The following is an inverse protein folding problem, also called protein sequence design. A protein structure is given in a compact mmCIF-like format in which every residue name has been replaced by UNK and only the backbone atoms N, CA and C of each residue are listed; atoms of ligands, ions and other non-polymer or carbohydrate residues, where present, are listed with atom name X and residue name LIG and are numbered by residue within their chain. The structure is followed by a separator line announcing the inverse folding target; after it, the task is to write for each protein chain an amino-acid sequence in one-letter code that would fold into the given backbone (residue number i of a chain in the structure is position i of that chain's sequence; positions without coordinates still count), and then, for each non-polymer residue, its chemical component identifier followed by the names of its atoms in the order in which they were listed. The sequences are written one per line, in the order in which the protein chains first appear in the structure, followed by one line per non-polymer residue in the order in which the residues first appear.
data_IF_729219557912
#
_entry.id   IF_729219557912
#
_cell.length_a   1.000
_cell.length_b   1.000
_cell.length_c   1.000
_cell.angle_alpha   90.00
_cell.angle_beta   90.00
_cell.angle_gamma   90.00
#
_symmetry.space_group_name_H-M   'P 1'
#
loop_
_entity.id
_entity.type
_entity.pdbx_description
1 polymer ?
#
# COMPACT_ATOMS: atom_id res chain seq x y z
N UNK A 1 3.44 -20.89 29.33
CA UNK A 1 4.65 -19.94 28.58
C UNK A 1 4.03 -20.46 27.35
N UNK A 2 3.48 -21.27 26.84
CA UNK A 2 3.16 -21.38 25.21
C UNK A 2 1.86 -21.14 24.62
N UNK A 3 1.17 -20.69 25.76
CA UNK A 3 -0.63 -19.74 25.53
C UNK A 3 0.18 -17.96 25.45
N UNK A 4 0.55 -17.82 26.31
CA UNK A 4 0.90 -16.19 26.27
C UNK A 4 1.94 -16.15 24.65
N UNK A 5 2.31 -17.12 24.65
CA UNK A 5 3.55 -16.82 22.85
C UNK A 5 2.53 -16.57 22.00
N UNK A 6 1.36 -17.37 21.94
CA UNK A 6 0.70 -17.97 20.93
C UNK A 6 -0.05 -16.33 20.87
N UNK A 7 -0.96 -16.26 22.11
CA UNK A 7 -1.46 -14.41 22.12
C UNK A 7 -0.94 -13.44 21.98
N UNK A 8 0.43 -13.41 21.95
CA UNK A 8 1.19 -12.60 21.51
C UNK A 8 1.78 -12.53 19.90
N UNK A 9 1.65 -14.04 19.48
CA UNK A 9 1.76 -13.98 17.93
C UNK A 9 0.23 -13.53 17.40
N UNK A 10 -0.89 -13.94 18.20
CA UNK A 10 -2.31 -13.42 17.31
C UNK A 10 -2.07 -11.84 17.08
N UNK A 11 -1.30 -11.33 18.89
CA UNK A 11 -1.43 -9.59 18.87
C UNK A 11 -0.52 -8.88 17.34
N UNK A 12 0.12 -9.65 16.94
CA UNK A 12 1.20 -9.24 16.49
C UNK A 12 -0.14 -9.28 14.78
N UNK A 13 -0.39 -10.29 14.31
CA UNK A 13 -1.62 -10.46 13.03
C UNK A 13 -2.63 -9.33 13.11
N UNK A 14 -3.32 -9.42 14.57
CA UNK A 14 -4.29 -8.59 15.08
C UNK A 14 -3.92 -6.76 14.22
N UNK A 15 -2.02 -6.35 14.95
CA UNK A 15 -2.04 -4.89 14.74
C UNK A 15 -1.91 -5.08 13.26
N UNK A 16 -1.16 -5.82 12.45
CA UNK A 16 -1.15 -5.69 10.94
C UNK A 16 -2.34 -5.38 10.04
N UNK A 17 -3.19 -6.03 10.82
CA UNK A 17 -4.60 -5.87 10.10
C UNK A 17 -5.38 -4.39 10.28
N UNK A 18 -5.04 -3.75 11.85
CA UNK A 18 -5.06 -2.47 11.69
C UNK A 18 -4.57 -1.63 11.15
N UNK A 19 -3.14 -1.78 10.78
CA UNK A 19 -2.34 -0.81 9.63
C UNK A 19 -3.03 -1.40 8.67
N UNK A 20 -3.11 -2.44 8.15
CA UNK A 20 -3.99 -2.64 6.44
C UNK A 20 -5.18 -1.33 6.77
N UNK A 21 -6.02 -1.80 7.71
CA UNK A 21 -7.41 -1.06 7.68
C UNK A 21 -7.10 0.70 7.63
N UNK A 22 -6.16 1.11 8.19
CA UNK A 22 -5.85 2.28 8.21
C UNK A 22 -5.25 3.28 6.70
N UNK A 23 -4.59 2.10 6.66
CA UNK A 23 -3.67 2.45 5.05
C UNK A 23 -4.76 2.26 3.65
N UNK A 24 -5.97 1.38 4.02
CA UNK A 24 -7.06 1.50 3.05
C UNK A 24 -7.58 3.20 3.35
N UNK A 25 -8.22 3.41 4.27
CA UNK A 25 -8.86 4.67 5.01
C UNK A 25 -7.76 5.56 4.11
N UNK A 26 -6.90 6.08 4.46
CA UNK A 26 -5.56 6.98 4.08
C UNK A 26 -5.74 6.76 2.50
N UNK A 27 -5.73 5.76 1.81
CA UNK A 27 -5.42 5.65 -0.12
C UNK A 27 -7.01 6.38 -0.09
N UNK A 28 -8.39 5.64 -0.09
CA UNK A 28 -9.57 6.29 -0.01
C UNK A 28 -9.89 7.14 -0.13
N UNK A 29 -9.22 8.07 1.17
CA UNK A 29 -9.36 9.70 1.42
C UNK A 29 -8.36 10.10 0.33
N UNK A 30 -7.29 9.93 0.41
CA UNK A 30 -6.18 10.62 -0.32
C UNK A 30 -6.61 10.91 -1.68
N UNK A 31 -7.03 9.80 -2.45
CA UNK A 31 -7.70 9.55 -3.73
C UNK A 31 -8.69 10.62 -4.13
N UNK A 32 -9.74 10.92 -3.01
CA UNK A 32 -11.15 11.91 -3.02
C UNK A 32 -9.97 13.31 -3.15
N UNK A 33 -9.77 13.41 -1.75
CA UNK A 33 -8.59 14.37 -1.76
C UNK A 33 -7.94 15.18 -3.54
N UNK A 34 -7.42 14.16 -4.03
CA UNK A 34 -6.47 14.34 -5.00
C UNK A 34 -7.85 14.80 -6.19
N UNK A 35 -8.63 14.24 -6.48
CA UNK A 35 -9.75 13.97 -7.33
C UNK A 35 -10.52 15.83 -7.69
N UNK A 36 -11.33 15.94 -6.20
CA UNK A 36 -11.92 17.13 -6.06
C UNK A 36 -11.35 18.23 -5.35
N UNK A 37 -10.05 18.27 -5.41
CA UNK A 37 -9.03 19.17 -4.62
C UNK A 37 -9.85 19.57 -3.24
N UNK A 38 -10.06 18.80 -2.62
CA UNK A 38 -10.45 18.90 -1.18
C UNK A 38 -9.36 18.85 -0.15
N UNK A 39 -8.75 20.03 0.26
CA UNK A 39 -7.67 20.40 0.98
C UNK A 39 -7.62 20.36 2.57
N UNK A 40 -9.55 19.90 3.21
CA UNK A 40 -9.54 19.54 4.25
C UNK A 40 -9.09 17.88 4.59
N UNK A 41 -9.79 17.49 3.64
CA UNK A 41 -8.92 15.38 3.27
C UNK A 41 -8.08 15.24 3.37
N UNK A 42 -7.33 15.99 2.18
CA UNK A 42 -6.17 15.87 2.01
C UNK A 42 -4.98 16.30 3.36
N UNK A 43 -5.54 17.79 4.16
CA UNK A 43 -4.63 17.38 5.83
C UNK A 43 -4.95 15.86 6.61
N UNK A 44 -6.58 15.85 6.74
CA UNK A 44 -6.89 14.65 7.37
C UNK A 44 -5.94 13.54 7.27
N UNK A 45 -5.31 13.22 6.04
CA UNK A 45 -4.78 11.95 5.37
C UNK A 45 -3.17 12.10 6.07
N UNK A 46 -2.73 13.73 5.91
CA UNK A 46 -1.50 14.03 6.39
C UNK A 46 -1.59 13.87 7.90
N UNK A 47 -2.19 14.33 8.50
CA UNK A 47 -2.04 14.41 9.69
C UNK A 47 -2.54 12.55 10.46
N UNK A 48 -3.34 12.10 9.69
CA UNK A 48 -3.48 10.80 9.91
C UNK A 48 -2.67 9.59 10.39
N UNK A 49 -0.93 9.95 9.17
CA UNK A 49 0.15 9.23 9.10
C UNK A 49 0.95 8.83 10.25
N UNK A 50 1.04 9.30 11.10
CA UNK A 50 1.70 9.33 12.14
C UNK A 50 1.18 8.05 13.33
N UNK A 51 -0.19 8.23 13.24
CA UNK A 51 -0.64 6.96 13.39
C UNK A 51 -0.43 5.49 12.87
N UNK A 52 -0.17 5.64 11.67
CA UNK A 52 0.44 4.29 11.20
C UNK A 52 2.30 4.24 10.90
N UNK A 53 3.03 5.36 11.57
CA UNK A 53 4.18 4.85 11.64
C UNK A 53 3.85 4.74 13.40
N UNK A 54 3.15 5.17 14.38
CA UNK A 54 3.00 4.37 15.60
C UNK A 54 2.82 3.15 15.58
N UNK A 55 2.20 2.35 15.01
CA UNK A 55 1.48 1.27 15.29
C UNK A 55 2.40 0.34 14.50
N UNK A 56 3.62 0.75 13.21
CA UNK A 56 4.53 0.01 12.27
C UNK A 56 5.96 -0.24 14.02
N UNK A 57 5.55 1.27 14.34
CA UNK A 57 7.17 1.14 15.60
C UNK A 57 6.32 0.18 16.76
N UNK A 58 5.52 0.14 16.96
CA UNK A 58 5.17 -0.78 18.02
C UNK A 58 4.83 -2.34 17.73
N UNK A 59 4.55 -2.69 16.67
CA UNK A 59 4.42 -3.73 15.92
C UNK A 59 6.36 -4.41 16.07
N UNK A 60 7.06 -3.44 15.34
CA UNK A 60 8.18 -4.18 15.34
C UNK A 60 8.89 -4.70 17.03
N UNK A 61 8.73 -3.35 17.71
CA UNK A 61 8.95 -3.37 19.26
C UNK A 61 8.83 -4.95 19.56
N UNK A 62 7.08 -5.21 20.00
CA UNK A 62 7.11 -6.37 20.29
C UNK A 62 7.43 -7.79 19.70
N UNK A 63 7.57 -7.61 17.97
CA UNK A 63 8.27 -8.69 17.36
C UNK A 63 9.70 -8.89 17.51
N UNK A 64 10.36 -7.85 18.06
CA UNK A 64 11.84 -8.06 18.86
C UNK A 64 12.02 -8.51 20.21
N UNK A 65 11.07 -8.31 20.89
CA UNK A 65 10.73 -8.75 22.34
C UNK A 65 10.36 -10.68 22.18
N UNK A 66 9.45 -10.81 21.36
CA UNK A 66 9.29 -12.10 21.06
C UNK A 66 10.74 -13.12 20.68
N UNK A 67 10.86 -12.61 19.83
CA UNK A 67 12.26 -13.30 19.31
C UNK A 67 13.25 -13.54 20.34
N UNK A 68 13.58 -11.93 21.56
CA UNK A 68 14.27 -12.15 22.33
C UNK A 68 14.27 -13.03 23.68
N UNK A 69 12.53 -13.29 24.09
CA UNK A 69 12.36 -13.77 24.90
C UNK A 69 11.59 -15.11 24.76
N UNK A 70 11.36 -15.58 23.49
CA UNK A 70 10.73 -16.75 23.33
C UNK A 70 11.31 -17.81 22.42
N UNK A 71 12.32 -17.05 21.55
CA UNK A 71 13.02 -18.31 20.71
C UNK A 71 12.05 -19.06 19.64
N UNK A 72 11.60 -18.57 18.85
CA UNK A 72 11.26 -19.17 18.22
C UNK A 72 11.26 -19.74 16.91
N UNK A 73 11.08 -20.87 16.61
CA UNK A 73 11.86 -21.64 15.49
C UNK A 73 10.70 -21.96 14.27
N UNK A 74 11.21 -22.27 13.06
CA UNK A 74 10.52 -22.80 11.84
C UNK A 74 9.34 -21.94 11.64
N UNK A 75 8.41 -22.04 11.41
CA UNK A 75 6.82 -21.51 11.19
C UNK A 75 7.00 -20.58 11.64
N UNK A 76 7.41 -20.18 13.06
CA UNK A 76 6.79 -18.89 14.03
C UNK A 76 7.94 -17.88 14.09
N UNK A 77 9.12 -18.29 13.73
CA UNK A 77 10.05 -17.27 12.94
C UNK A 77 9.62 -16.82 11.97
N UNK A 78 9.08 -17.49 11.02
CA UNK A 78 8.62 -17.14 9.48
C UNK A 78 7.47 -15.86 9.75
N UNK A 79 6.61 -16.00 10.93
CA UNK A 79 5.28 -15.62 10.81
C UNK A 79 6.52 -14.18 10.95
N UNK A 80 6.68 -14.03 13.05
CA UNK A 80 7.48 -12.87 13.13
C UNK A 80 8.68 -11.94 12.25
N UNK A 81 9.46 -12.79 11.28
CA UNK A 81 10.24 -11.79 10.26
C UNK A 81 9.08 -11.50 9.45
N UNK A 82 8.11 -12.40 9.02
CA UNK A 82 7.31 -12.12 7.73
C UNK A 82 6.76 -10.59 8.32
N UNK A 83 5.87 -11.06 9.65
CA UNK A 83 5.12 -9.71 10.05
C UNK A 83 6.13 -8.27 10.14
N UNK A 84 7.14 -8.21 10.13
CA UNK A 84 8.56 -6.75 10.30
C UNK A 84 8.23 -6.61 8.89
N UNK A 85 8.50 -7.67 7.80
CA UNK A 85 8.43 -6.87 6.55
C UNK A 85 7.39 -6.40 5.69
N UNK A 86 6.05 -6.99 6.52
CA UNK A 86 4.87 -6.09 6.12
C UNK A 86 4.33 -5.25 6.46
N UNK A 87 4.60 -5.18 7.61
CA UNK A 87 4.66 -3.51 8.31
C UNK A 87 5.27 -2.31 7.90
N UNK A 88 6.26 -2.90 7.39
CA UNK A 88 7.49 -1.81 6.75
C UNK A 88 6.51 -1.59 5.83
N UNK A 89 5.90 -2.71 4.58
CA UNK A 89 5.35 -2.53 3.25
C UNK A 89 4.12 -1.70 3.41
N UNK A 90 3.34 -1.58 4.66
CA UNK A 90 2.10 -0.87 5.19
C UNK A 90 2.66 0.31 4.99
N UNK A 91 3.28 0.55 5.93
CA UNK A 91 3.72 2.03 6.40
C UNK A 91 4.15 2.78 5.31
N UNK A 92 5.06 2.30 4.27
CA UNK A 92 5.39 2.56 2.75
C UNK A 92 4.13 3.12 1.91
N UNK A 93 3.02 2.39 2.41
CA UNK A 93 1.75 2.64 1.78
C UNK A 93 0.73 4.06 2.04
N UNK A 94 0.79 3.50 3.49
CA UNK A 94 0.64 4.88 4.21
C UNK A 94 1.14 6.20 3.46
N UNK A 95 2.33 6.32 3.68
CA UNK A 95 3.49 7.19 3.18
C UNK A 95 3.26 7.57 1.92
N UNK A 96 2.69 6.98 0.96
CA UNK A 96 2.15 7.09 -0.36
C UNK A 96 1.21 7.80 -0.30
N UNK A 97 0.39 7.04 0.24
CA UNK A 97 -1.31 8.00 0.47
C UNK A 97 -1.32 8.93 0.86
N UNK A 98 0.08 9.73 1.79
CA UNK A 98 0.28 11.03 2.39
C UNK A 98 0.69 12.01 1.47
N UNK A 99 1.98 11.25 0.15
CA UNK A 99 2.00 12.00 -0.63
C UNK A 99 1.41 12.31 -2.08
N UNK A 100 0.38 11.53 -2.09
CA UNK A 100 -0.68 11.99 -2.96
C UNK A 100 -1.75 13.16 -1.99
N UNK A 101 -1.84 13.43 -1.07
CA UNK A 101 -2.92 14.24 -0.14
C UNK A 101 -1.92 15.48 -0.27
N UNK A 102 -0.73 15.20 -0.09
CA UNK A 102 0.21 16.89 -0.84
C UNK A 102 0.23 17.26 -1.40
N UNK A 103 -0.12 16.53 -2.10
CA UNK A 103 -0.22 17.18 -4.11
C UNK A 103 -1.21 17.79 -4.32
N UNK A 104 -2.06 17.07 -3.47
CA UNK A 104 -3.24 17.73 -3.81
C UNK A 104 -3.90 19.26 -2.67
N UNK A 105 -3.28 19.15 -1.55
CA UNK A 105 -3.03 20.38 -1.09
C UNK A 105 -2.18 21.56 -1.73
N UNK A 106 -1.18 21.36 -2.23
CA UNK A 106 0.03 21.88 -2.71
C UNK A 106 -0.41 22.54 -4.27
N UNK A 107 -1.87 22.13 -4.68
CA UNK A 107 -2.32 22.74 -6.05
C UNK A 107 -3.67 22.95 -5.62
N UNK A 108 -4.19 22.80 -4.06
CA UNK A 108 -5.64 24.22 -3.80
C UNK A 108 -5.55 25.37 -4.26
N UNK A 109 -6.60 26.11 -4.95
CA UNK A 109 -7.51 25.39 -5.06
C UNK A 109 -7.98 24.65 -6.77
N UNK A 110 -6.99 24.38 -7.47
CA UNK A 110 -6.85 23.83 -8.99
C UNK A 110 -6.43 22.26 -8.18
N UNK A 111 -6.82 21.31 -9.08
CA UNK A 111 -6.65 20.01 -9.48
C UNK A 111 -5.10 19.66 -9.61
N UNK A 112 -4.69 18.87 -9.36
CA UNK A 112 -2.90 18.41 -9.76
C UNK A 112 -2.64 18.01 -10.64
N UNK A 113 -4.06 17.33 -11.87
CA UNK A 113 -3.94 16.70 -13.09
C UNK A 113 -4.90 17.77 -14.18
N UNK A 114 -4.39 17.52 -15.09
CA UNK A 114 -4.99 17.95 -16.30
C UNK A 114 -6.28 17.23 -16.45
N UNK A 115 -7.51 17.77 -16.95
CA UNK A 115 -9.09 17.03 -17.51
C UNK A 115 -8.59 15.80 -18.07
N UNK A 116 -7.56 15.60 -19.36
CA UNK A 116 -7.63 15.10 -20.42
C UNK A 116 -6.94 14.01 -19.22
N UNK A 117 -6.56 13.56 -18.44
CA UNK A 117 -5.94 12.32 -17.45
C UNK A 117 -6.85 12.01 -16.12
N UNK A 118 -7.92 12.86 -16.05
CA UNK A 118 -8.79 12.24 -15.01
C UNK A 118 -9.44 11.09 -14.73
N UNK A 119 -9.87 10.37 -16.19
CA UNK A 119 -10.21 9.08 -15.87
C UNK A 119 -8.66 7.94 -15.79
N UNK A 120 -7.73 7.94 -16.23
CA UNK A 120 -6.63 7.47 -16.01
C UNK A 120 -6.19 7.67 -14.83
N UNK A 121 -6.55 8.89 -13.82
CA UNK A 121 -5.84 8.78 -12.20
C UNK A 121 -7.38 7.96 -11.44
N UNK A 122 -8.28 8.41 -12.23
CA UNK A 122 -9.65 7.65 -11.14
C UNK A 122 -9.83 6.02 -11.55
N UNK A 123 -9.21 5.99 -12.37
CA UNK A 123 -9.11 4.16 -12.43
C UNK A 123 -7.71 3.94 -11.86
N UNK A 124 -6.52 4.51 -11.97
CA UNK A 124 -5.49 4.35 -11.04
C UNK A 124 -5.80 4.39 -9.30
N UNK A 125 -6.80 5.15 -8.82
CA UNK A 125 -7.37 5.27 -7.62
C UNK A 125 -7.85 4.28 -7.39
N UNK A 126 -9.10 3.59 -8.31
CA UNK A 126 -10.22 2.40 -7.95
C UNK A 126 -9.14 1.32 -8.05
N UNK A 127 -7.75 1.09 -8.71
CA UNK A 127 -7.14 0.11 -8.54
C UNK A 127 -6.39 -0.24 -7.29
N UNK A 128 -5.98 0.67 -6.48
CA UNK A 128 -4.89 1.20 -5.66
C UNK A 128 -6.42 0.93 -4.05
N UNK A 129 -7.27 1.38 -4.40
CA UNK A 129 -8.43 1.19 -3.39
C UNK A 129 -8.55 -0.33 -3.13
N UNK A 130 -8.69 -0.77 -4.49
CA UNK A 130 -9.36 -2.52 -4.35
C UNK A 130 -7.76 -3.13 -4.31
N UNK A 131 -6.51 -3.00 -4.21
CA UNK A 131 -5.14 -3.57 -3.29
C UNK A 131 -5.55 -3.21 -2.03
N UNK A 132 -5.37 -2.26 -1.28
CA UNK A 132 -5.63 -1.91 0.39
C UNK A 132 -6.75 -2.95 0.82
N UNK A 133 -7.68 -2.67 -0.03
CA UNK A 133 -9.48 -3.78 0.86
C UNK A 133 -8.82 -5.00 0.36
N UNK A 134 -8.21 -5.71 -0.31
CA UNK A 134 -7.60 -6.75 -0.58
C UNK A 134 -6.09 -7.53 0.35
N UNK A 135 -5.91 -6.53 0.45
CA UNK A 135 -4.77 -6.78 1.72
C UNK A 135 -5.26 -6.88 2.46
N UNK A 136 -6.10 -6.28 3.48
CA UNK A 136 -6.49 -6.03 4.91
C UNK A 136 -7.56 -8.35 4.78
N UNK A 137 -8.23 -8.25 3.79
CA UNK A 137 -8.88 -9.61 3.86
C UNK A 137 -8.00 -10.94 3.57
N UNK A 138 -6.95 -10.43 2.74
CA UNK A 138 -5.57 -11.16 2.56
C UNK A 138 -4.45 -11.33 4.32
N UNK A 139 -4.57 -10.83 4.85
CA UNK A 139 -4.29 -10.59 6.16
C UNK A 139 -4.99 -11.67 7.30
N UNK A 140 -5.94 -11.40 6.89
CA UNK A 140 -7.51 -11.74 7.64
C UNK A 140 -7.82 -13.36 7.68
N UNK A 141 -7.41 -13.63 6.08
CA UNK A 141 -7.93 -15.27 5.59
C UNK A 141 -6.92 -15.81 5.20
N UNK A 142 -5.77 -15.11 4.64
CA UNK A 142 -4.61 -15.93 3.98
C UNK A 142 -4.94 -16.68 2.63
N UNK A 143 -5.99 -16.33 2.39
CA UNK A 143 -6.61 -16.63 1.02
C UNK A 143 -6.01 -16.63 -0.06
N UNK A 144 -4.92 -17.24 -0.77
CA UNK A 144 -4.07 -17.27 -1.78
C UNK A 144 -4.70 -16.84 -3.55
N UNK A 145 -6.03 -17.22 -3.52
CA UNK A 145 -6.95 -16.08 -4.50
C UNK A 145 -6.64 -15.28 -4.41
N UNK A 146 -7.27 -14.16 -3.38
CA UNK A 146 -6.99 -13.01 -2.62
C UNK A 146 -5.97 -12.36 -3.29
N UNK A 147 -4.51 -12.85 -2.94
CA UNK A 147 -3.33 -12.57 -2.97
C UNK A 147 -2.96 -12.11 -4.91
N UNK A 148 -3.53 -13.63 -5.56
CA UNK A 148 -3.30 -13.64 -7.17
C UNK A 148 -4.67 -12.26 -7.63
N UNK A 149 -5.34 -11.52 -7.26
CA UNK A 149 -6.27 -10.76 -7.75
C UNK A 149 -5.46 -9.56 -7.60
N UNK A 150 -4.88 -9.41 -6.08
CA UNK A 150 -3.50 -8.15 -5.86
C UNK A 150 -2.45 -8.14 -7.02
N UNK A 151 -2.19 -9.26 -7.31
CA UNK A 151 -1.31 -9.43 -8.45
C UNK A 151 -1.58 -8.58 -9.83
N UNK A 152 -2.91 -9.04 -10.18
CA UNK A 152 -3.57 -8.97 -11.35
C UNK A 152 -3.97 -7.09 -10.99
N UNK A 153 -4.66 -6.63 -9.81
CA UNK A 153 -4.71 -5.60 -10.11
C UNK A 153 -3.26 -4.53 -10.07
N UNK A 154 -2.34 -4.67 -9.70
CA UNK A 154 -0.92 -4.28 -9.84
C UNK A 154 -0.57 -3.90 -11.20
N UNK A 155 -1.02 -5.03 -12.18
CA UNK A 155 -0.20 -5.51 -13.30
C UNK A 155 -1.17 -4.30 -13.93
N UNK A 156 -2.54 -4.29 -13.85
CA UNK A 156 -3.24 -2.80 -14.24
C UNK A 156 -2.54 -1.69 -13.97
N UNK A 157 -2.31 -1.82 -12.83
CA UNK A 157 -1.85 0.07 -12.32
C UNK A 157 -0.33 0.20 -13.03
N UNK A 158 0.27 -1.16 -13.24
CA UNK A 158 1.68 -0.57 -13.98
C UNK A 158 1.39 -0.34 -15.83
N UNK A 159 0.39 -0.94 -15.97
CA UNK A 159 -0.14 -0.41 -17.51
C UNK A 159 -0.46 0.82 -17.74
N UNK A 160 -1.29 1.02 -16.78
CA UNK A 160 -1.71 2.78 -16.45
C UNK A 160 -0.42 3.69 -16.19
N UNK A 161 0.43 3.29 -15.25
CA UNK A 161 1.69 4.12 -15.04
C UNK A 161 2.49 4.39 -16.29
N UNK A 162 2.64 3.70 -17.11
CA UNK A 162 3.68 3.77 -18.22
C UNK A 162 2.55 4.41 -19.43
N UNK A 163 1.15 4.15 -19.57
CA UNK A 163 0.65 4.90 -20.14
C UNK A 163 0.57 6.84 -19.69
N UNK A 164 0.46 7.04 -18.63
CA UNK A 164 0.92 8.05 -18.52
C UNK A 164 2.21 8.67 -18.86
N UNK A 165 3.19 8.17 -18.67
CA UNK A 165 4.64 8.47 -18.97
C UNK A 165 4.57 8.86 -20.98
N UNK A 166 3.69 7.39 -21.67
CA UNK A 166 3.80 7.63 -22.94
C UNK A 166 3.05 8.99 -23.47
N UNK A 167 2.04 9.37 -22.14
CA UNK A 167 0.85 10.47 -22.66
C UNK A 167 1.70 12.20 -22.96
N UNK A 168 2.48 11.92 -21.29
CA UNK A 168 3.58 13.21 -21.16
C UNK A 168 4.22 13.71 -22.09
N UNK A 169 4.95 12.39 -23.11
CA UNK A 169 5.84 12.18 -23.49
C UNK A 169 5.61 12.33 -25.38
N UNK A 170 3.93 12.66 -25.51
CA UNK A 170 4.01 13.29 -26.59
C UNK A 170 4.10 14.42 -27.08
N UNK A 171 3.81 14.99 -28.43
CA UNK A 171 3.92 16.75 -28.63
C UNK A 171 2.88 17.19 -28.55
N UNK A 172 1.74 16.78 -28.89
CA UNK A 172 0.67 17.77 -28.31
C UNK A 172 0.46 17.66 -26.37
N UNK A 173 1.40 17.17 -26.07
CA UNK A 173 1.41 17.60 -24.46
C UNK A 173 1.94 19.01 -23.96
N UNK A 174 0.60 19.52 -23.86
CA UNK A 174 1.21 21.22 -23.74
C UNK A 174 1.14 21.90 -22.04
N UNK A 175 0.97 20.94 -21.62
CA UNK A 175 1.00 21.11 -20.26
C UNK A 175 2.26 21.90 -19.59
N UNK A 176 2.24 22.56 -18.08
CA UNK A 176 3.25 23.44 -17.81
C UNK A 176 4.31 22.58 -17.76
N UNK A 177 5.62 22.96 -17.38
CA UNK A 177 6.62 21.92 -16.85
C UNK A 177 6.31 21.38 -15.06
N UNK A 178 5.61 22.21 -14.77
CA UNK A 178 5.28 21.80 -12.98
C UNK A 178 3.40 20.62 -13.31
N UNK A 179 3.00 21.08 -13.61
CA UNK A 179 1.98 20.10 -14.28
C UNK A 179 2.34 18.72 -14.38
N UNK A 180 3.34 18.65 -15.83
CA UNK A 180 3.96 17.41 -16.03
C UNK A 180 4.82 16.76 -14.84
N UNK A 181 5.39 17.50 -14.05
CA UNK A 181 5.96 16.98 -12.78
C UNK A 181 4.81 16.36 -11.85
N UNK A 182 4.29 17.03 -11.59
CA UNK A 182 2.80 16.45 -10.85
C UNK A 182 2.22 15.59 -10.95
N UNK A 183 1.93 15.51 -12.39
CA UNK A 183 1.61 14.37 -13.20
C UNK A 183 2.31 13.02 -12.99
N UNK A 184 3.34 13.02 -13.39
CA UNK A 184 4.21 11.99 -13.02
C UNK A 184 4.61 12.02 -11.71
N UNK A 185 4.61 12.51 -10.79
CA UNK A 185 4.77 12.12 -9.12
C UNK A 185 3.45 10.96 -8.96
N UNK A 186 2.52 12.08 -9.08
CA UNK A 186 1.24 11.01 -9.25
C UNK A 186 1.19 9.99 -9.49
N UNK A 187 1.48 9.81 -10.65
CA UNK A 187 1.47 8.46 -10.99
C UNK A 187 2.49 7.44 -10.36
N UNK A 188 3.44 7.92 -10.64
CA UNK A 188 4.73 7.32 -9.19
C UNK A 188 4.04 6.75 -8.10
N UNK A 189 3.14 7.43 -7.50
CA UNK A 189 2.84 7.24 -5.95
C UNK A 189 1.80 5.99 -6.46
N UNK A 190 1.06 6.40 -7.38
CA UNK A 190 0.25 5.10 -7.20
C UNK A 190 0.78 3.72 -7.48
N UNK A 191 1.67 3.49 -8.61
CA UNK A 191 2.23 2.44 -9.24
C UNK A 191 3.22 1.79 -7.60
N UNK A 192 3.87 2.65 -6.74
CA UNK A 192 4.79 2.14 -5.60
C UNK A 192 3.74 2.18 -4.79
N UNK A 193 2.20 2.11 -4.65
CA UNK A 193 1.49 1.92 -3.31
C UNK A 193 1.07 0.74 -3.97
N UNK A 194 0.65 0.32 -5.11
CA UNK A 194 0.26 -1.20 -5.61
C UNK A 194 1.43 -1.98 -5.34
N UNK A 195 3.07 -2.00 -5.69
CA UNK A 195 4.20 -2.35 -5.86
C UNK A 195 4.36 -2.97 -4.30
N UNK A 196 4.15 -2.11 -3.28
CA UNK A 196 4.10 -2.11 -1.92
C UNK A 196 2.77 -3.76 -1.24
N UNK A 197 1.84 -3.57 -1.97
CA UNK A 197 0.61 -4.62 -1.62
C UNK A 197 0.82 -5.23 -2.32
N UNK A 198 1.75 -5.47 -3.46
CA UNK A 198 2.29 -6.83 -4.26
C UNK A 198 3.36 -7.74 -2.75
N UNK A 199 4.34 -6.60 -2.51
CA UNK A 199 5.19 -7.23 -1.88
C UNK A 199 4.07 -7.65 -0.61
N UNK A 200 3.69 -7.32 0.42
CA UNK A 200 2.57 -8.11 1.50
C UNK A 200 1.48 -9.12 1.36
N UNK A 201 1.81 -9.28 0.19
CA UNK A 201 0.58 -10.22 -0.30
C UNK A 201 1.53 -11.51 -1.11
N UNK A 202 2.95 -11.53 -1.15
CA UNK A 202 4.11 -12.43 -1.82
C UNK A 202 4.33 -13.16 -0.32
N UNK A 203 4.64 -12.07 0.79
CA UNK A 203 5.03 -12.73 1.95
C UNK A 203 3.75 -13.43 3.02
N UNK A 204 2.52 -13.01 3.00
CA UNK A 204 1.25 -14.10 3.37
C UNK A 204 1.88 -15.28 2.65
N UNK A 205 1.57 -15.06 1.06
CA UNK A 205 1.87 -16.38 0.19
C UNK A 205 3.11 -17.19 0.79
N UNK A 206 4.39 -16.63 1.36
CA UNK A 206 5.40 -17.41 2.12
C UNK A 206 5.23 -18.05 3.00
N UNK A 207 4.40 -17.25 4.14
CA UNK A 207 3.58 -17.65 5.04
C UNK A 207 3.09 -18.89 5.22
N UNK A 208 2.17 -19.19 4.06
CA UNK A 208 1.07 -20.49 3.68
C UNK A 208 2.11 -21.40 3.42
N UNK A 209 2.75 -20.82 2.14
CA UNK A 209 3.40 -21.77 1.23
C UNK A 209 5.02 -22.85 1.73
N UNK A 210 5.62 -21.50 2.57
CA UNK A 210 7.08 -22.00 2.82
C UNK A 210 8.12 -21.75 1.49
N UNK A 211 7.60 -21.19 0.36
CA UNK A 211 8.36 -21.00 -0.90
C UNK A 211 8.23 -19.58 -1.03
N UNK A 212 9.10 -18.81 -2.08
CA UNK A 212 9.07 -17.31 -1.93
C UNK A 212 8.19 -17.61 -3.58
N UNK A 213 8.48 -18.81 -4.18
CA UNK A 213 8.21 -18.66 -5.30
C UNK A 213 7.29 -20.59 -5.53
N UNK A 214 6.23 -20.50 -4.90
CA UNK A 214 5.65 -21.77 -5.07
C UNK A 214 5.29 -22.39 -6.47
N UNK A 215 5.96 -23.70 -6.59
CA UNK A 215 5.66 -23.85 -8.05
C UNK A 215 4.10 -23.37 -8.96
N UNK A 216 3.97 -22.86 -9.68
CA UNK A 216 2.70 -22.36 -10.84
C UNK A 216 2.51 -20.52 -10.46
N UNK A 217 3.06 -19.79 -10.08
CA UNK A 217 2.79 -18.47 -10.03
C UNK A 217 4.28 -17.97 -11.49
N UNK A 218 3.43 -18.49 -12.78
CA UNK A 218 4.11 -17.30 -13.65
C UNK A 218 4.31 -15.97 -13.61
N UNK A 219 5.38 -15.59 -13.62
CA UNK A 219 5.05 -14.00 -14.12
C UNK A 219 4.62 -13.81 -15.36
N UNK A 220 3.48 -12.74 -15.00
CA UNK A 220 2.98 -12.24 -16.26
C UNK A 220 3.22 -10.63 -15.77
#
# INVERSE_FOLDING_TARGET
MRKVFQEELTQVGDQLVEISQLVSAAIGKATTAFQVADVDLAQDVIAADARIDFLQNSLDERAIDILALQGPVASDLRMIVGSLRMSASLERMGDLARHIAQLARLRFPSTVIPASMTETFKRLAELDQLIADKLTVLLETRDLEVARDILKANSAVNDLHVSVFKAIAQSDWHESPATTVDVALASRYFERFADHGVSVAQKVTYLVTGAWQPNGIEHA
#
